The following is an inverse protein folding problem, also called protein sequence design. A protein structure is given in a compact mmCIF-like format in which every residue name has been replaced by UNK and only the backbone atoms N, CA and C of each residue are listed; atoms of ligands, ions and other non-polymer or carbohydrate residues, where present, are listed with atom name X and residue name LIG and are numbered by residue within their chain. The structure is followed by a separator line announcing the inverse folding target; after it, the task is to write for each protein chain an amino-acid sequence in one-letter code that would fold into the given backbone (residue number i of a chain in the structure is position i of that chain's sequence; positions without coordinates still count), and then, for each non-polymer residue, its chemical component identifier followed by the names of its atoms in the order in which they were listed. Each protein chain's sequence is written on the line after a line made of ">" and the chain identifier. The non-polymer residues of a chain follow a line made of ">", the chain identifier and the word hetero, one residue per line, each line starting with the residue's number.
data_IF_793332062367
#
_entry.id   IF_793332062367
#
_cell.length_a   1.000
_cell.length_b   1.000
_cell.length_c   1.000
_cell.angle_alpha   90.00
_cell.angle_beta   90.00
_cell.angle_gamma   90.00
#
_symmetry.space_group_name_H-M   'P 1'
#
loop_
_entity.id
_entity.type
_entity.pdbx_description
1 polymer ?
#
# COMPACT_ATOMS: atom_id res chain seq x y z
N UNK A 1 -10.51 -4.89 21.78
CA UNK A 1 -9.77 -6.42 21.14
C UNK A 1 -9.73 -5.27 19.82
N UNK A 2 -8.43 -5.94 19.08
CA UNK A 2 -7.87 -5.96 17.72
C UNK A 2 -9.22 -6.23 16.58
N UNK A 3 -9.62 -5.56 15.67
CA UNK A 3 -10.05 -6.13 14.64
C UNK A 3 -9.09 -6.49 13.82
N UNK A 4 -9.35 -7.91 12.84
CA UNK A 4 -8.57 -8.36 11.55
C UNK A 4 -9.26 -8.04 10.71
N UNK A 5 -8.54 -7.00 9.65
CA UNK A 5 -9.09 -6.62 8.71
C UNK A 5 -9.02 -7.64 7.44
N UNK A 6 -10.16 -8.58 6.46
CA UNK A 6 -9.53 -9.01 5.37
C UNK A 6 -10.71 -8.32 4.21
N UNK A 7 -10.16 -8.81 3.19
CA UNK A 7 -10.69 -8.63 1.83
C UNK A 7 -10.38 -9.35 0.40
N UNK A 8 -10.99 -9.84 -0.57
CA UNK A 8 -10.85 -10.78 -1.76
C UNK A 8 -10.15 -9.47 -2.68
N UNK A 9 -10.62 -8.31 -2.55
CA UNK A 9 -9.84 -7.32 -3.13
C UNK A 9 -8.55 -6.48 -3.20
N UNK A 10 -7.94 -7.19 -2.55
CA UNK A 10 -6.56 -7.12 -2.41
C UNK A 10 -5.70 -8.37 -2.48
N UNK A 11 -4.29 -8.47 -2.58
CA UNK A 11 -3.63 -9.70 -2.56
C UNK A 11 -4.11 -10.43 -0.96
N UNK A 12 -4.54 -11.89 -1.02
CA UNK A 12 -4.20 -12.37 0.25
C UNK A 12 -3.29 -12.53 1.12
N UNK A 13 -3.42 -12.44 2.23
CA UNK A 13 -2.06 -12.62 3.17
C UNK A 13 -1.32 -13.96 3.17
N UNK A 14 0.02 -14.29 2.63
CA UNK A 14 -0.15 -15.55 2.44
C UNK A 14 1.81 -15.79 3.77
N UNK A 15 1.52 -16.32 4.67
CA UNK A 15 2.04 -16.02 6.08
C UNK A 15 1.37 -15.35 7.25
N UNK A 16 2.16 -15.25 8.26
CA UNK A 16 1.62 -15.05 9.63
C UNK A 16 1.74 -13.58 9.63
N UNK A 17 0.60 -12.92 8.84
CA UNK A 17 0.45 -11.50 8.84
C UNK A 17 -1.09 -11.63 9.00
N UNK A 18 -1.73 -10.36 8.73
CA UNK A 18 -2.86 -9.46 8.30
C UNK A 18 -2.79 -8.82 7.12
N UNK A 19 -4.24 -8.32 6.80
CA UNK A 19 -3.74 -7.50 5.36
C UNK A 19 -4.23 -6.26 6.56
N UNK A 20 -4.62 -6.04 7.36
CA UNK A 20 -4.39 -5.28 8.44
C UNK A 20 -4.87 -5.17 9.57
N UNK A 21 -4.83 -4.24 10.65
CA UNK A 21 -5.44 -4.87 11.94
C UNK A 21 -6.20 -3.33 12.66
N UNK A 22 -6.93 -3.13 12.67
CA UNK A 22 -7.79 -1.87 13.35
C UNK A 22 -7.75 -1.99 14.99
N UNK A 23 -7.14 -0.84 15.51
CA UNK A 23 -6.69 -1.24 16.76
C UNK A 23 -7.50 0.59 17.38
N UNK A 24 -8.68 0.09 18.57
CA UNK A 24 -9.29 1.62 18.10
C UNK A 24 -9.80 2.37 16.78
N UNK A 25 -8.84 3.56 16.48
CA UNK A 25 -9.62 4.17 15.97
C UNK A 25 -8.64 4.40 14.70
N UNK A 26 -7.41 3.40 15.31
CA UNK A 26 -6.03 3.14 14.09
C UNK A 26 -6.42 2.13 13.31
N UNK A 27 -5.88 2.33 12.43
CA UNK A 27 -6.01 1.11 11.19
C UNK A 27 -4.16 1.15 11.04
N UNK A 28 -4.18 -0.39 10.78
CA UNK A 28 -2.48 -0.34 10.87
C UNK A 28 -2.67 -1.19 9.26
N UNK A 29 -2.58 -1.05 8.09
CA UNK A 29 -2.16 -1.75 6.74
C UNK A 29 -1.01 -2.27 6.65
N UNK A 30 -0.73 -3.83 6.11
CA UNK A 30 0.38 -4.23 5.58
C UNK A 30 0.97 -3.72 4.60
N UNK A 31 2.15 -3.85 4.12
CA UNK A 31 3.27 -3.12 3.18
C UNK A 31 2.21 -3.99 2.06
N UNK A 32 1.84 -3.44 1.09
CA UNK A 32 0.95 -3.92 -0.29
C UNK A 32 2.46 -3.97 -1.26
N UNK A 33 2.79 -4.82 -1.97
CA UNK A 33 3.43 -5.11 -3.52
C UNK A 33 2.53 -5.04 -4.41
N UNK A 34 2.66 -4.76 -5.70
CA UNK A 34 1.65 -4.24 -7.19
C UNK A 34 1.06 -5.87 -7.12
N UNK A 35 0.68 -6.80 -6.94
CA UNK A 35 0.30 -7.99 -6.77
C UNK A 35 -1.25 -7.33 -7.48
N UNK A 36 -1.63 -8.20 -8.64
CA UNK A 36 -3.06 -7.77 -8.91
C UNK A 36 -3.71 -8.98 -8.72
N UNK A 37 -4.39 -8.78 -7.03
CA UNK A 37 -5.49 -9.81 -6.64
C UNK A 37 -6.58 -10.69 -7.44
N UNK A 38 -6.77 -10.45 -8.95
CA UNK A 38 -7.47 -11.52 -9.85
C UNK A 38 -6.50 -12.16 -10.75
N UNK A 39 -5.36 -11.91 -10.59
CA UNK A 39 -4.44 -12.71 -10.80
C UNK A 39 -3.45 -13.59 -10.08
N UNK A 40 -2.84 -12.76 -8.82
CA UNK A 40 -2.37 -13.39 -8.28
C UNK A 40 -0.46 -13.07 -8.43
N UNK A 41 -0.44 -12.27 -9.83
CA UNK A 41 0.87 -11.68 -10.50
C UNK A 41 0.98 -10.44 -10.26
N UNK A 42 2.27 -9.54 -10.40
CA UNK A 42 2.43 -8.26 -10.65
C UNK A 42 1.65 -7.56 -11.69
N UNK A 43 0.90 -6.54 -11.54
CA UNK A 43 -0.10 -5.97 -12.82
C UNK A 43 0.65 -4.94 -13.81
N UNK A 44 1.81 -5.42 -13.47
CA UNK A 44 3.22 -4.60 -15.02
C UNK A 44 4.74 -5.07 -14.40
N UNK A 45 5.17 -4.19 -15.26
CA UNK A 45 6.88 -4.55 -15.32
C UNK A 45 7.26 -3.09 -14.38
N UNK A 46 6.52 -1.69 -15.26
CA UNK A 46 7.38 -0.58 -14.84
C UNK A 46 6.79 -0.18 -13.69
N UNK A 47 6.74 0.72 -13.08
CA UNK A 47 7.45 1.56 -12.21
C UNK A 47 5.67 2.19 -11.70
N UNK A 48 5.24 2.84 -12.56
CA UNK A 48 3.90 3.63 -12.68
C UNK A 48 2.55 2.36 -12.55
N UNK A 49 2.97 1.53 -13.07
CA UNK A 49 1.93 0.61 -13.56
C UNK A 49 1.80 -0.16 -11.76
N UNK A 50 3.53 -0.74 -11.14
CA UNK A 50 3.52 -1.31 -9.85
C UNK A 50 2.51 -0.45 -9.21
N UNK A 51 3.37 1.09 -8.78
CA UNK A 51 2.83 2.10 -7.74
C UNK A 51 1.16 1.79 -8.20
N UNK A 52 0.42 2.22 -8.56
CA UNK A 52 -0.93 2.13 -9.28
C UNK A 52 -1.25 1.00 -8.41
N UNK A 53 -0.96 -0.08 -8.87
CA UNK A 53 -1.72 -1.32 -8.11
C UNK A 53 -1.42 -1.59 -6.61
N UNK A 54 -0.38 -1.05 -6.24
CA UNK A 54 0.00 -0.86 -4.93
C UNK A 54 -0.87 -0.03 -4.19
N UNK A 55 -1.08 1.22 -4.33
CA UNK A 55 -2.07 1.87 -3.92
C UNK A 55 -3.66 1.63 -4.30
N UNK A 56 -3.87 0.60 -5.07
CA UNK A 56 -4.87 0.33 -5.52
C UNK A 56 -5.29 -0.50 -4.21
N UNK A 57 -4.50 -1.83 -3.90
CA UNK A 57 -4.79 -2.35 -3.10
C UNK A 57 -4.79 -2.11 -1.57
N UNK A 58 -3.71 -1.21 -1.30
CA UNK A 58 -3.40 -0.41 -0.08
C UNK A 58 -5.33 0.80 0.19
N UNK A 59 -5.93 0.62 -0.82
CA UNK A 59 -7.06 1.41 -0.78
C UNK A 59 -8.34 0.63 -0.42
N UNK A 60 -8.02 -0.46 -1.44
CA UNK A 60 -9.46 -2.02 -1.12
C UNK A 60 -9.20 -2.52 0.42
N UNK A 61 -8.03 -2.07 0.89
CA UNK A 61 -7.82 -2.60 2.12
C UNK A 61 -8.88 -1.66 3.22
N UNK A 62 -8.28 -0.43 2.68
CA UNK A 62 -8.72 0.85 3.51
C UNK A 62 -10.16 0.77 3.79
N UNK A 63 -10.90 0.72 2.49
CA UNK A 63 -12.34 0.93 2.23
C UNK A 63 -12.83 -0.66 3.21
N UNK A 64 -12.04 -1.74 2.91
CA UNK A 64 -12.92 -2.92 3.75
C UNK A 64 -13.26 -2.63 4.97
N UNK A 65 -12.27 -1.65 5.78
CA UNK A 65 -12.46 -1.06 7.08
C UNK A 65 -13.16 -0.35 7.31
N UNK A 66 -14.02 0.59 6.65
CA UNK A 66 -14.55 1.88 6.59
C UNK A 66 -13.51 3.03 6.76
N UNK A 67 -12.37 2.81 6.06
CA UNK A 67 -11.37 3.90 5.83
C UNK A 67 -11.15 4.55 4.43
N UNK A 68 -11.00 5.64 4.42
CA UNK A 68 -10.60 5.63 3.08
C UNK A 68 -9.21 6.83 2.76
N UNK A 69 -8.50 7.08 1.72
CA UNK A 69 -7.31 7.16 1.70
C UNK A 69 -7.33 8.65 2.23
N UNK A 70 -8.19 9.64 2.25
CA UNK A 70 -8.11 10.76 3.65
C UNK A 70 -8.03 10.39 4.69
N UNK A 71 -8.07 9.61 5.41
CA UNK A 71 -8.12 9.01 6.67
C UNK A 71 -6.94 8.43 6.68
N UNK A 72 -5.74 8.63 5.76
CA UNK A 72 -4.54 8.14 5.73
C UNK A 72 -3.38 9.34 6.70
N UNK A 73 -2.65 8.87 7.87
CA UNK A 73 -2.35 10.01 8.35
C UNK A 73 -0.39 9.46 8.07
N UNK A 74 -0.28 8.55 7.70
CA UNK A 74 1.23 8.14 7.89
C UNK A 74 1.52 6.87 6.64
N UNK A 75 2.62 7.16 5.82
CA UNK A 75 3.03 6.45 4.76
C UNK A 75 4.50 5.89 4.79
N UNK A 76 4.67 4.62 4.09
CA UNK A 76 6.18 4.56 4.21
C UNK A 76 6.50 3.99 2.80
N UNK A 77 7.03 4.50 1.81
CA UNK A 77 6.92 4.33 0.41
C UNK A 77 8.42 3.20 0.32
N UNK A 78 8.72 1.98 0.17
CA UNK A 78 9.69 1.25 0.07
C UNK A 78 10.09 1.31 -1.62
N UNK A 79 11.31 1.22 -2.29
CA UNK A 79 11.79 1.20 -3.71
C UNK A 79 12.56 0.26 -3.67
N UNK A 80 12.75 -0.69 -5.04
CA UNK A 80 13.99 -0.86 -5.01
C UNK A 80 14.92 -0.26 -5.65
N UNK A 81 14.86 1.37 -6.59
CA UNK A 81 15.55 2.11 -6.81
C UNK A 81 15.08 3.52 -6.80
N UNK A 82 15.64 4.40 -6.27
CA UNK A 82 15.21 5.83 -5.97
C UNK A 82 15.49 6.75 -7.31
N UNK A 83 15.82 6.10 -8.28
CA UNK A 83 16.04 6.48 -9.75
C UNK A 83 14.19 6.74 -9.97
N UNK A 84 13.48 5.91 -9.50
CA UNK A 84 11.96 5.52 -9.75
C UNK A 84 11.24 6.58 -8.93
N UNK A 85 11.75 7.57 -8.22
CA UNK A 85 11.18 8.37 -7.09
C UNK A 85 10.32 9.21 -7.78
N UNK A 86 10.31 9.85 -8.74
CA UNK A 86 10.00 11.19 -9.13
C UNK A 86 8.30 10.28 -9.93
N UNK A 87 8.40 8.91 -10.49
CA UNK A 87 7.60 8.43 -11.42
C UNK A 87 6.39 7.74 -10.66
N UNK A 88 7.23 7.38 -9.38
CA UNK A 88 6.13 7.16 -7.94
C UNK A 88 5.46 8.18 -7.80
N UNK A 89 6.26 9.07 -7.24
CA UNK A 89 5.34 10.33 -6.80
C UNK A 89 4.22 10.98 -7.56
N UNK A 90 4.09 10.77 -9.34
CA UNK A 90 3.43 10.96 -9.91
C UNK A 90 2.13 10.13 -9.31
N UNK A 91 2.14 9.06 -9.68
CA UNK A 91 0.88 8.07 -8.95
C UNK A 91 0.40 8.45 -7.70
N UNK A 92 1.48 8.47 -6.95
CA UNK A 92 1.04 8.69 -5.02
C UNK A 92 -0.19 10.05 -5.23
N UNK A 93 0.43 10.67 -5.90
CA UNK A 93 -0.30 12.12 -6.04
C UNK A 93 -1.92 11.84 -6.32
N UNK A 94 -1.57 11.05 -7.03
CA UNK A 94 -3.58 10.86 -7.04
C UNK A 94 -5.01 9.95 -6.63
N UNK A 95 -3.37 9.85 -5.69
CA UNK A 95 -4.63 8.90 -4.47
C UNK A 95 -4.37 9.85 -3.08
N UNK A 96 -3.35 10.76 -3.24
CA UNK A 96 -3.17 11.37 -2.34
C UNK A 96 -3.16 13.39 -2.35
N UNK A 97 -4.22 13.56 -3.36
CA UNK A 97 -3.98 14.76 -3.61
C UNK A 97 -4.11 16.16 -3.03
N UNK A 98 -4.65 16.07 -1.65
CA UNK A 98 -4.46 16.92 -0.72
C UNK A 98 -4.44 16.73 0.75
N UNK A 99 -3.96 17.33 1.42
CA UNK A 99 -4.07 17.06 2.98
C UNK A 99 -3.23 15.46 2.98
N UNK A 100 -1.92 15.73 2.19
CA UNK A 100 -1.32 14.57 2.12
C UNK A 100 -0.60 14.08 3.58
N UNK A 101 -0.63 12.78 4.12
CA UNK A 101 -0.32 12.05 5.02
C UNK A 101 1.17 12.05 5.30
N UNK A 102 1.91 11.86 6.39
CA UNK A 102 3.02 11.85 6.67
C UNK A 102 4.06 11.06 5.87
N UNK A 103 5.33 11.05 5.40
CA UNK A 103 6.20 9.73 4.91
C UNK A 103 7.34 9.66 4.91
N UNK A 104 7.08 8.82 4.71
CA UNK A 104 9.22 8.39 4.85
C UNK A 104 9.08 7.36 2.74
N UNK A 105 9.84 7.81 2.50
CA UNK A 105 10.67 6.86 1.15
C UNK A 105 11.82 7.03 0.87
N UNK A 106 12.24 5.53 0.42
CA UNK A 106 13.62 5.01 0.24
C UNK A 106 13.58 3.44 0.05
N UNK A 107 15.13 3.79 -0.93
CA UNK A 107 15.13 2.28 -1.93
C UNK A 107 15.88 1.84 -0.51
N UNK A 108 15.29 0.38 -0.35
CA UNK A 108 16.03 -1.19 0.04
C UNK A 108 16.47 -1.98 -0.74
N UNK A 109 17.43 -2.88 -0.09
CA UNK A 109 18.31 -3.72 -0.68
C UNK A 109 17.73 -5.06 -1.76
N UNK A 110 16.37 -5.25 -1.32
CA UNK A 110 15.04 -5.98 -2.09
C UNK A 110 13.96 -6.10 -1.97
N UNK A 111 13.08 -5.95 -2.45
CA UNK A 111 11.72 -6.03 -2.27
C UNK A 111 10.89 -7.52 -2.12
N UNK A 112 9.84 -7.96 -1.90
CA UNK A 112 9.28 -9.46 -1.98
C UNK A 112 9.37 -9.43 -3.61
N UNK A 113 9.47 -10.76 -4.21
CA UNK A 113 8.78 -11.25 -5.46
C UNK A 113 9.64 -10.49 -7.11
N UNK A 114 11.01 -9.69 -5.91
CA UNK A 114 11.41 -8.23 -7.34
C UNK A 114 10.49 -7.47 -7.32
N UNK A 115 9.60 -6.78 -6.59
CA UNK A 115 8.59 -5.96 -6.46
C UNK A 115 9.74 -4.40 -6.93
N UNK A 116 9.26 -3.25 -7.90
CA UNK A 116 10.05 -2.06 -7.59
C UNK A 116 9.55 -1.29 -6.40
N UNK A 117 8.28 -1.67 -6.07
CA UNK A 117 8.03 -0.69 -4.71
C UNK A 117 6.77 -1.52 -4.19
N UNK A 118 6.99 -0.96 -2.71
CA UNK A 118 5.81 -1.48 -1.51
C UNK A 118 5.67 -0.26 -0.89
N UNK A 119 4.55 -0.60 -0.03
CA UNK A 119 3.56 0.79 0.53
C UNK A 119 3.00 0.18 1.32
N UNK A 120 3.18 0.60 3.09
CA UNK A 120 2.24 0.43 3.81
C UNK A 120 1.66 1.52 4.51
N UNK A 121 0.65 1.45 5.31
CA UNK A 121 0.55 2.62 5.72
C UNK A 121 -0.49 2.36 7.36
N UNK A 122 -0.14 4.06 8.05
CA UNK A 122 -1.30 4.10 9.27
C UNK A 122 -2.70 5.05 9.04
N UNK A 123 -4.16 4.22 9.11
CA UNK A 123 -5.03 5.29 8.71
C UNK A 123 -5.59 5.78 10.62
N UNK A 124 -5.90 6.81 10.42
CA UNK A 124 -6.64 6.98 11.47
C UNK A 124 -8.29 8.11 11.28
N UNK A 125 -9.33 7.48 12.27
CA UNK A 125 -10.76 8.19 11.75
C UNK A 125 -11.77 8.54 12.57
#
# INVERSE_FOLDING_TARGET
>A
MNQIIHTDKAPAAIGPYSQAVKAGNMLFVSGQIPIDPATGVFAGEDIITQTRQSLTNLKAILEAAGYGCGDVVKTTVLLADMGDFAAMNGVYAEFFPENCPARAAFAVKELPRGALVEIEAVACK
#
